data_IF_848925323777
#
_entry.id   IF_848925323777
#
_cell.length_a   1.000
_cell.length_b   1.000
_cell.length_c   1.000
_cell.angle_alpha   90.00
_cell.angle_beta   90.00
_cell.angle_gamma   90.00
#
_symmetry.space_group_name_H-M   'P 1'
#
loop_
_entity.id
_entity.type
_entity.pdbx_description
1 polymer ?
#
# COMPACT_ATOMS: atom_id res chain seq x y z
N UNK A 1 -3.46 -17.59 3.82
CA UNK A 1 -2.95 -15.84 2.99
C UNK A 1 -3.98 -14.97 3.31
N UNK A 2 -3.17 -13.98 3.71
CA UNK A 2 -4.39 -13.18 4.15
C UNK A 2 -4.56 -12.14 2.75
N UNK A 3 -5.29 -11.09 2.92
CA UNK A 3 -5.26 -10.31 1.69
C UNK A 3 -4.35 -9.23 1.51
N UNK A 4 -3.90 -8.67 2.71
CA UNK A 4 -2.32 -7.70 2.44
C UNK A 4 -0.87 -8.89 2.23
N UNK A 5 -0.98 -10.15 2.39
CA UNK A 5 0.21 -10.41 1.98
C UNK A 5 -0.01 -11.12 0.29
N UNK A 6 -1.00 -11.22 -0.57
CA UNK A 6 -1.71 -11.24 -2.26
C UNK A 6 -0.53 -10.00 -2.55
N UNK A 7 -0.99 -8.60 -1.97
CA UNK A 7 0.06 -7.25 -2.20
C UNK A 7 1.42 -7.21 -1.84
N UNK A 8 1.64 -7.73 -1.20
CA UNK A 8 3.05 -8.14 -0.86
C UNK A 8 3.72 -8.92 -2.31
N UNK A 9 3.22 -10.34 -2.20
CA UNK A 9 3.75 -11.28 -3.25
C UNK A 9 3.44 -10.50 -4.69
N UNK A 10 2.77 -9.15 -5.33
CA UNK A 10 3.18 -8.84 -6.17
C UNK A 10 3.95 -7.54 -6.29
N UNK A 11 4.40 -6.97 -5.05
CA UNK A 11 5.41 -5.77 -5.21
C UNK A 11 6.52 -6.47 -5.00
N UNK A 12 6.35 -7.59 -3.81
CA UNK A 12 8.15 -8.17 -4.56
C UNK A 12 8.63 -8.85 -5.08
N UNK A 13 8.04 -9.80 -6.42
CA UNK A 13 7.73 -10.20 -7.38
C UNK A 13 7.07 -9.71 -8.61
N UNK A 14 7.95 -9.37 -9.46
CA UNK A 14 7.54 -8.54 -10.68
C UNK A 14 7.02 -9.97 -11.73
N UNK A 15 7.05 -11.13 -11.21
CA UNK A 15 6.29 -12.37 -12.27
C UNK A 15 5.44 -12.97 -11.39
N UNK A 16 4.91 -12.30 -10.04
CA UNK A 16 3.75 -12.98 -9.45
C UNK A 16 2.55 -12.54 -10.54
N UNK A 17 1.67 -12.98 -10.37
CA UNK A 17 0.06 -13.05 -11.13
C UNK A 17 -0.29 -11.46 -10.92
N UNK A 18 -1.15 -11.01 -11.70
CA UNK A 18 -2.15 -10.03 -11.57
C UNK A 18 -3.28 -10.16 -10.39
N UNK A 19 -3.58 -9.19 -9.73
CA UNK A 19 -4.38 -9.27 -8.53
C UNK A 19 -5.62 -9.76 -9.50
N UNK A 20 -6.52 -11.01 -8.63
CA UNK A 20 -7.27 -11.65 -9.39
C UNK A 20 -8.85 -10.11 -9.07
N UNK A 21 -9.98 -11.10 -8.86
CA UNK A 21 -11.24 -10.31 -8.07
C UNK A 21 -11.00 -9.43 -7.02
N UNK A 22 -11.12 -8.04 -7.25
CA UNK A 22 -11.32 -7.15 -5.74
C UNK A 22 -12.00 -7.73 -4.74
N UNK A 23 -11.80 -7.62 -3.74
CA UNK A 23 -12.03 -7.94 -2.58
C UNK A 23 -12.40 -6.60 -1.36
N UNK A 24 -13.85 -6.76 -0.54
CA UNK A 24 -13.73 -5.74 0.69
C UNK A 24 -12.10 -5.61 1.22
N UNK A 25 -12.07 -4.39 1.66
CA UNK A 25 -10.37 -3.85 2.11
C UNK A 25 -9.70 -3.27 1.14
N UNK A 26 -9.27 -3.77 0.19
CA UNK A 26 -8.42 -3.85 -1.18
C UNK A 26 -8.36 -2.23 -1.14
N UNK A 27 -9.79 -1.61 -1.14
CA UNK A 27 -9.64 -0.30 -1.90
C UNK A 27 -9.00 1.19 -0.10
N UNK A 28 -8.77 0.12 0.98
CA UNK A 28 -8.26 0.43 2.19
C UNK A 28 -6.42 0.42 1.85
N UNK A 29 -6.13 -0.89 1.38
CA UNK A 29 -4.66 -0.97 0.99
C UNK A 29 -4.36 -0.45 -0.05
N UNK A 30 -5.19 0.02 -0.97
CA UNK A 30 -4.21 0.98 -1.99
C UNK A 30 -4.52 1.69 -1.76
N UNK A 31 -5.23 2.12 -0.93
CA UNK A 31 -5.14 4.01 -0.38
C UNK A 31 -3.81 4.48 0.73
N UNK A 32 -3.54 3.28 1.37
CA UNK A 32 -2.58 3.18 2.26
C UNK A 32 -1.40 3.40 1.44
N UNK A 33 -1.27 2.09 0.34
CA UNK A 33 -0.22 2.46 -1.11
C UNK A 33 -0.22 3.62 -1.63
N UNK A 34 -1.04 4.50 -1.91
CA UNK A 34 -1.14 5.70 -2.65
C UNK A 34 -0.39 6.91 -1.89
N UNK A 35 -0.56 6.48 -0.19
CA UNK A 35 -0.09 7.59 0.67
C UNK A 35 0.99 7.60 0.82
N UNK A 36 1.39 6.18 0.73
CA UNK A 36 3.58 6.09 0.59
C UNK A 36 4.11 6.45 -0.93
N UNK A 37 2.91 6.23 -1.44
CA UNK A 37 4.12 6.58 -3.10
C UNK A 37 3.56 7.93 -3.38
N UNK A 38 3.01 8.85 -2.80
CA UNK A 38 3.36 10.40 -3.04
C UNK A 38 4.20 10.54 -1.86
N UNK A 39 4.48 10.04 -0.80
CA UNK A 39 5.39 10.29 0.43
C UNK A 39 6.48 11.36 0.03
N UNK A 40 7.03 11.02 -1.04
CA UNK A 40 8.06 11.34 -1.69
C UNK A 40 7.71 12.79 -2.75
N UNK A 41 6.67 12.79 -2.87
CA UNK A 41 5.86 13.69 -4.16
C UNK A 41 6.17 13.34 -5.71
N UNK A 42 6.68 12.51 -5.99
CA UNK A 42 6.50 11.79 -7.46
C UNK A 42 6.23 10.13 -7.71
N UNK A 43 5.26 9.55 -8.17
CA UNK A 43 5.09 8.38 -8.74
C UNK A 43 5.76 8.16 -9.99
N UNK A 44 6.91 6.95 -9.89
CA UNK A 44 7.51 6.68 -11.28
C UNK A 44 6.93 5.24 -12.35
N UNK A 45 7.06 5.46 -13.46
CA UNK A 45 6.69 4.45 -13.95
C UNK A 45 6.55 2.91 -13.83
N UNK A 46 7.49 2.61 -13.09
CA UNK A 46 7.29 1.25 -12.10
C UNK A 46 6.63 1.34 -11.37
N UNK A 47 6.35 2.20 -10.49
CA UNK A 47 5.17 2.15 -9.28
C UNK A 47 3.77 2.24 -10.09
N UNK A 48 3.38 2.77 -10.70
CA UNK A 48 2.14 2.42 -11.57
C UNK A 48 2.15 1.10 -12.03
N UNK A 49 3.15 0.54 -12.97
CA UNK A 49 3.23 -0.82 -13.34
C UNK A 49 3.01 -1.65 -12.17
N UNK A 50 3.31 -1.59 -10.82
CA UNK A 50 2.76 -2.33 -9.70
C UNK A 50 1.59 -1.82 -9.71
N UNK A 51 1.42 -0.80 -9.16
CA UNK A 51 -0.51 -0.08 -9.47
C UNK A 51 -1.39 -1.22 -10.56
N UNK A 52 -1.27 -0.59 -11.60
CA UNK A 52 -1.72 -1.80 -12.78
C UNK A 52 -2.05 -3.32 -12.60
N UNK A 53 -0.97 -3.86 -12.01
CA UNK A 53 -1.27 -5.16 -11.93
C UNK A 53 -2.10 -5.68 -10.20
N UNK A 54 -2.10 -4.44 -9.41
CA UNK A 54 -2.51 -4.69 -8.27
C UNK A 54 -4.44 -4.06 -8.73
N UNK A 55 -4.97 -3.68 -9.28
CA UNK A 55 -5.65 -3.14 -10.29
C UNK A 55 -6.51 -3.71 -11.20
N UNK A 56 -5.63 -4.27 -11.82
CA UNK A 56 -5.84 -4.49 -13.30
C UNK A 56 -5.94 -3.54 -13.93
N UNK A 57 -5.58 -2.33 -14.12
CA UNK A 57 -5.59 -1.30 -15.08
C UNK A 57 -4.18 -1.13 -15.95
N UNK A 58 -4.35 -0.50 -17.16
CA UNK A 58 -3.03 -0.79 -17.72
C UNK A 58 -2.39 0.67 -18.51
N UNK A 59 -3.82 1.48 -18.03
CA UNK A 59 -3.36 2.84 -18.80
C UNK A 59 -2.81 3.82 -17.45
N UNK A 60 -1.46 4.30 -17.96
CA UNK A 60 -0.87 5.52 -17.11
C UNK A 60 -1.10 6.34 -16.45
N UNK A 61 -2.53 7.28 -17.21
CA UNK A 61 -3.05 8.54 -16.75
C UNK A 61 -4.66 7.85 -16.07
N UNK A 62 -5.11 7.00 -16.32
CA UNK A 62 -6.01 6.53 -15.54
C UNK A 62 -5.30 5.92 -14.12
N UNK A 63 -4.11 5.53 -13.87
CA UNK A 63 -3.89 4.59 -12.93
C UNK A 63 -3.37 6.25 -11.91
N UNK A 64 -2.51 6.80 -12.45
CA UNK A 64 -2.17 8.34 -11.96
C UNK A 64 -3.60 9.24 -10.98
N UNK A 65 -4.34 9.20 -11.74
CA UNK A 65 -5.94 9.89 -11.30
C UNK A 65 -5.96 9.26 -10.23
N UNK A 66 -6.44 7.90 -10.57
CA UNK A 66 -6.88 7.13 -9.40
C UNK A 66 -5.96 6.33 -8.08
N UNK A 67 -4.75 7.21 -8.07
CA UNK A 67 -4.16 7.23 -7.00
C UNK A 67 -4.12 8.67 -6.49
N UNK A 68 -4.02 9.54 -7.05
CA UNK A 68 -4.51 10.74 -6.98
C UNK A 68 -5.93 11.12 -6.05
N UNK A 69 -6.96 10.51 -6.76
CA UNK A 69 -8.14 10.08 -5.19
C UNK A 69 -8.11 9.27 -5.06
N UNK A 70 -7.19 8.99 -4.35
CA UNK A 70 -7.06 7.79 -3.18
C UNK A 70 -6.38 8.69 -1.88
N UNK A 71 -5.39 8.88 -2.71
CA UNK A 71 -4.10 9.99 -1.56
C UNK A 71 -4.83 11.30 -1.36
N UNK A 72 -5.98 11.97 -2.00
CA UNK A 72 -6.64 13.17 -1.43
C UNK A 72 -7.54 12.59 -0.05
N UNK A 73 -8.06 11.08 -0.04
CA UNK A 73 -8.79 10.76 1.23
C UNK A 73 -7.86 10.51 2.28
N UNK A 74 -8.14 11.17 3.42
CA UNK A 74 -7.70 10.87 4.63
C UNK A 74 -7.30 9.43 5.10
N UNK A 75 -6.12 8.80 5.29
CA UNK A 75 -6.25 7.36 5.52
C UNK A 75 -6.66 7.48 6.83
N UNK A 76 -7.61 6.35 6.82
CA UNK A 76 -8.29 5.81 8.27
C UNK A 76 -8.17 4.50 8.65
N UNK A 77 -7.07 4.80 9.78
CA UNK A 77 -6.21 3.66 10.24
C UNK A 77 -7.28 2.75 10.76
N UNK A 78 -8.38 3.31 12.00
CA UNK A 78 -9.61 3.28 12.22
C UNK A 78 -10.16 1.71 11.62
N UNK A 79 -10.13 2.52 10.54
CA UNK A 79 -11.27 1.62 9.34
C UNK A 79 -9.90 0.30 8.94
N UNK A 80 -8.91 0.48 8.79
CA UNK A 80 -7.83 -0.36 8.30
C UNK A 80 -8.12 -1.62 9.37
N UNK A 81 -7.75 -1.28 11.01
CA UNK A 81 -7.80 -2.01 12.04
C UNK A 81 -9.17 -2.62 12.15
N UNK A 82 -9.87 -2.32 12.07
CA UNK A 82 -11.27 -3.09 11.84
C UNK A 82 -11.51 -4.32 10.59
N UNK A 83 -10.78 -3.64 9.53
CA UNK A 83 -11.18 -4.95 8.00
C UNK A 83 -10.31 -5.43 8.17
N UNK A 84 -8.94 -5.12 8.71
CA UNK A 84 -8.01 -6.35 9.02
C UNK A 84 -7.81 -6.80 10.51
N UNK A 85 -8.55 -7.66 11.31
CA UNK A 85 -8.35 -7.58 12.55
C UNK A 85 -7.52 -9.15 13.00
N UNK A 86 -7.16 -10.00 12.48
CA UNK A 86 -5.79 -10.91 11.85
C UNK A 86 -4.44 -10.45 12.77
N UNK A 87 -4.12 -10.19 13.26
CA UNK A 87 -2.62 -9.81 13.66
C UNK A 87 -1.87 -10.16 12.70
N UNK A 88 -1.61 -11.35 11.88
CA UNK A 88 -0.45 -11.71 10.64
C UNK A 88 -0.71 -10.47 9.62
N UNK A 89 -2.09 -10.29 9.19
CA UNK A 89 -2.62 -9.21 8.25
C UNK A 89 -2.29 -8.04 8.72
N UNK A 90 -2.07 -7.92 9.87
CA UNK A 90 -1.67 -6.14 10.35
C UNK A 90 0.33 -6.23 10.11
N UNK A 91 1.18 -7.11 10.52
CA UNK A 91 2.04 -7.25 10.41
C UNK A 91 2.39 -7.04 9.04
N UNK A 92 1.53 -8.21 7.88
CA UNK A 92 1.73 -7.77 6.60
C UNK A 92 1.67 -6.67 5.88
N UNK A 93 0.56 -5.68 6.85
CA UNK A 93 0.26 -4.17 6.29
C UNK A 93 1.33 -3.47 6.82
N UNK A 94 2.12 -3.55 7.82
CA UNK A 94 3.43 -2.92 8.08
C UNK A 94 4.21 -3.13 6.72
N UNK A 95 4.34 -4.14 6.82
CA UNK A 95 5.92 -4.48 5.79
C UNK A 95 5.02 -4.03 4.45
N UNK A 96 3.99 -3.73 4.26
CA UNK A 96 3.58 -3.45 2.56
C UNK A 96 3.94 -1.72 2.83
N UNK A 97 3.26 -1.42 3.36
CA UNK A 97 3.92 0.29 3.73
C UNK A 97 5.61 0.50 3.73
N UNK A 98 6.39 -0.13 4.68
CA UNK A 98 7.78 -0.43 4.44
C UNK A 98 8.47 -0.66 2.97
N UNK A 99 7.91 -1.26 2.58
CA UNK A 99 8.33 -2.35 0.85
C UNK A 99 7.94 -1.07 0.11
N UNK A 100 7.17 -0.27 0.18
CA UNK A 100 6.39 0.55 -0.77
C UNK A 100 7.47 2.11 -0.46
N UNK A 101 8.21 2.38 0.79
CA UNK A 101 8.67 3.40 1.15
C UNK A 101 10.27 3.07 0.63
N UNK A 102 10.77 2.21 0.68
CA UNK A 102 12.14 1.30 0.59
C UNK A 102 12.10 1.03 -0.94
N UNK A 103 11.69 1.09 -2.01
CA UNK A 103 11.92 0.74 -3.47
C UNK A 103 12.36 2.07 -3.58
N UNK A 104 12.29 3.49 -2.80
CA UNK A 104 12.68 4.56 -3.46
C UNK A 104 14.47 5.01 -2.88
N UNK A 105 15.31 5.34 -3.45
CA UNK A 105 16.86 5.11 -2.57
C UNK A 105 16.87 6.47 -1.64
N UNK A 106 15.98 6.61 -1.38
CA UNK A 106 15.74 8.05 -0.15
C UNK A 106 14.31 8.23 0.51
N UNK A 107 14.64 7.26 1.35
CA UNK A 107 13.75 7.54 2.63
C UNK A 107 13.73 8.94 3.56
N UNK A 108 12.67 9.56 3.55
CA UNK A 108 12.83 11.10 4.13
C UNK A 108 11.57 10.76 5.61
N UNK A 109 12.22 11.69 6.56
CA UNK A 109 11.56 11.24 7.75
C UNK A 109 9.87 11.27 8.21
N UNK A 110 9.65 11.92 7.08
CA UNK A 110 7.91 11.70 7.01
C UNK A 110 6.98 10.62 6.55
N UNK A 111 7.80 9.81 6.15
CA UNK A 111 7.95 8.72 5.80
C UNK A 111 8.01 7.33 6.81
N UNK A 112 9.05 7.45 8.02
CA UNK A 112 8.82 7.04 9.16
C UNK A 112 7.88 6.94 10.05
N UNK A 113 7.74 8.88 10.17
CA UNK A 113 6.62 9.17 11.15
C UNK A 113 5.36 8.41 10.54
N UNK A 114 5.12 8.30 9.05
CA UNK A 114 3.91 7.32 8.62
C UNK A 114 3.84 6.44 9.16
N UNK A 115 4.86 5.24 8.78
CA UNK A 115 4.91 3.92 9.48
C UNK A 115 4.48 3.68 11.17
N UNK A 116 5.71 5.05 11.92
CA UNK A 116 5.23 4.45 13.12
C UNK A 116 3.58 4.94 13.59
N UNK A 117 2.98 5.70 12.94
CA UNK A 117 1.78 5.82 13.02
C UNK A 117 1.05 4.89 12.93
N UNK A 118 0.83 4.25 11.69
CA UNK A 118 0.63 3.17 11.39
C UNK A 118 0.50 1.89 12.29
N UNK A 119 1.78 1.43 12.56
CA UNK A 119 2.48 0.41 13.25
C UNK A 119 1.37 0.54 14.98
N UNK A 120 1.41 1.55 15.72
CA UNK A 120 0.63 1.85 16.55
C UNK A 120 -0.72 1.89 16.50
N UNK A 121 -1.23 2.08 15.66
CA UNK A 121 -3.27 2.05 15.33
C UNK A 121 -3.12 0.30 15.07
N UNK A 122 -2.27 -0.17 14.42
CA UNK A 122 -2.27 -1.90 13.81
C UNK A 122 -2.29 -2.93 15.39
N UNK A 123 -0.86 -1.87 16.38
CA UNK A 123 -0.96 -2.30 17.18
C UNK A 123 0.21 -3.35 17.36
N UNK A 124 0.87 -3.35 15.93
CA UNK A 124 2.13 -4.28 14.95
C UNK A 124 3.38 -2.98 16.27
N UNK A 125 4.14 -4.44 16.60
CA UNK A 125 5.88 -3.81 17.87
C UNK A 125 6.85 -3.74 16.68
N UNK A 126 7.46 -2.56 17.02
CA UNK A 126 8.90 -2.55 16.12
C UNK A 126 9.11 -4.07 16.23
N UNK A 127 9.60 -4.47 15.14
CA UNK A 127 10.88 -5.95 14.92
C UNK A 127 12.42 -5.64 15.57
#
# INVERSE_FOLDING_TARGET
MGRPRDFLDILEDPKAAPLGERRPGDELLLGLLAHMLYADGEVTSDELRVVGRLTGRTDDEELREYLDELGERPLDYDELARAFPDPQDRDDIVTLAEHAIWGDDRVEGREVDLIEDLMEALGVKPG
#
